data_IF_758380187951
#
_entry.id   IF_758380187951
#
_cell.length_a   1.000
_cell.length_b   1.000
_cell.length_c   1.000
_cell.angle_alpha   90.00
_cell.angle_beta   90.00
_cell.angle_gamma   90.00
#
_symmetry.space_group_name_H-M   'P 1'
#
loop_
_entity.id
_entity.type
_entity.pdbx_description
1 polymer ?
#
# COMPACT_ATOMS: atom_id res chain seq x y z
N UNK A 1 14.45 -11.53 1.01
CA UNK A 1 13.87 -11.02 -0.26
C UNK A 1 14.29 -10.05 -1.04
N UNK A 2 14.37 -10.06 -2.05
CA UNK A 2 15.47 -9.47 -2.68
C UNK A 2 14.29 -8.25 -3.80
N UNK A 3 14.66 -7.61 -5.15
CA UNK A 3 14.10 -6.69 -5.66
C UNK A 3 12.86 -7.39 -6.44
N UNK A 4 13.47 -8.33 -7.35
CA UNK A 4 12.56 -9.37 -8.54
C UNK A 4 11.16 -9.96 -7.53
N UNK A 5 11.44 -10.89 -6.12
CA UNK A 5 10.49 -11.39 -5.18
C UNK A 5 9.56 -9.92 -4.78
N UNK A 6 9.74 -8.69 -4.72
CA UNK A 6 8.84 -8.11 -4.21
C UNK A 6 8.54 -7.29 -5.57
N UNK A 7 9.02 -7.56 -6.71
CA UNK A 7 8.07 -6.93 -7.83
C UNK A 7 7.03 -8.00 -8.30
N UNK A 8 6.90 -9.33 -8.35
CA UNK A 8 6.07 -10.32 -7.63
C UNK A 8 5.01 -9.78 -6.94
N UNK A 9 5.82 -9.19 -5.37
CA UNK A 9 4.60 -9.28 -4.88
C UNK A 9 3.58 -7.91 -5.39
N UNK A 10 4.46 -6.92 -5.90
CA UNK A 10 3.43 -5.72 -6.48
C UNK A 10 2.93 -6.18 -7.63
N UNK A 11 3.09 -7.05 -8.19
CA UNK A 11 2.11 -7.84 -9.19
C UNK A 11 0.78 -8.94 -8.55
N UNK A 12 1.18 -9.50 -8.02
CA UNK A 12 0.28 -9.99 -7.15
C UNK A 12 -0.67 -9.19 -6.80
N UNK A 13 -0.81 -7.93 -5.87
CA UNK A 13 -1.53 -6.76 -5.29
C UNK A 13 -2.37 -6.17 -6.87
N UNK A 14 -1.58 -5.48 -7.90
CA UNK A 14 -2.15 -5.11 -8.91
C UNK A 14 -3.20 -5.64 -9.27
N UNK A 15 -2.81 -7.46 -9.19
CA UNK A 15 -4.25 -8.12 -9.81
C UNK A 15 -4.67 -9.05 -9.03
N UNK A 16 -5.08 -8.11 -7.30
CA UNK A 16 -5.89 -8.52 -6.37
C UNK A 16 -6.01 -9.97 -6.12
N UNK A 17 -4.53 -10.36 -6.09
CA UNK A 17 -4.34 -11.98 -5.71
C UNK A 17 -4.28 -11.94 -4.22
N UNK A 18 -4.88 -11.54 -3.43
CA UNK A 18 -5.33 -11.67 -1.79
C UNK A 18 -4.55 -13.03 -1.17
N UNK A 19 -4.51 -13.93 -1.78
CA UNK A 19 -3.94 -15.28 -1.30
C UNK A 19 -2.86 -14.97 -1.49
N UNK A 20 -2.36 -15.09 -2.35
CA UNK A 20 -0.74 -15.03 -2.75
C UNK A 20 -0.42 -13.50 -1.88
N UNK A 21 -0.93 -12.89 -1.91
CA UNK A 21 -0.25 -11.54 -0.97
C UNK A 21 0.13 -11.55 0.68
N UNK A 22 -1.05 -12.71 1.36
CA UNK A 22 -1.13 -12.98 2.21
C UNK A 22 0.55 -13.72 2.90
N UNK A 23 0.89 -14.79 1.58
CA UNK A 23 1.85 -15.27 1.63
C UNK A 23 3.02 -14.85 1.85
N UNK A 24 3.34 -13.46 1.62
CA UNK A 24 4.42 -12.62 2.02
C UNK A 24 4.44 -12.50 3.87
N UNK A 25 3.63 -12.51 4.12
CA UNK A 25 3.20 -11.86 5.75
C UNK A 25 3.46 -12.65 7.13
N UNK A 26 3.82 -12.30 8.03
CA UNK A 26 3.45 -13.33 9.12
C UNK A 26 2.20 -13.08 9.84
N UNK A 27 1.48 -14.08 9.99
CA UNK A 27 0.31 -13.93 10.49
C UNK A 27 0.07 -12.89 11.77
N UNK A 28 1.05 -12.61 12.69
CA UNK A 28 0.63 -11.24 12.84
C UNK A 28 1.42 -10.02 12.64
N UNK A 29 1.50 -9.86 11.32
CA UNK A 29 1.92 -8.48 10.80
C UNK A 29 1.11 -7.43 10.98
N UNK A 30 1.74 -6.54 11.36
CA UNK A 30 0.95 -5.13 11.84
C UNK A 30 1.70 -4.17 10.18
N UNK A 31 0.53 -3.50 9.82
CA UNK A 31 1.05 -2.36 8.84
C UNK A 31 0.55 -0.85 9.36
N UNK A 32 0.94 -0.28 9.20
CA UNK A 32 1.03 0.93 9.94
C UNK A 32 0.90 2.37 8.97
N UNK A 33 0.06 3.02 8.38
CA UNK A 33 -0.27 4.05 7.66
C UNK A 33 0.11 5.45 8.60
N UNK A 34 1.11 5.97 7.84
CA UNK A 34 1.25 7.57 8.62
C UNK A 34 0.86 9.03 7.11
N UNK A 35 0.62 9.83 7.21
CA UNK A 35 0.34 10.72 6.70
C UNK A 35 0.16 11.89 7.13
N UNK A 36 1.22 12.76 5.94
CA UNK A 36 1.23 14.04 6.68
C UNK A 36 0.14 15.11 6.87
N UNK A 37 -1.08 15.06 6.74
CA UNK A 37 -2.50 15.41 7.57
C UNK A 37 -2.42 14.85 9.12
N UNK A 38 -2.31 13.92 9.52
CA UNK A 38 -2.79 13.38 10.73
C UNK A 38 -1.12 13.43 11.61
N UNK A 39 -1.79 13.08 13.10
CA UNK A 39 -0.70 13.17 13.56
C UNK A 39 0.51 12.72 14.00
N UNK A 40 1.88 13.72 13.55
CA UNK A 40 3.28 12.96 13.00
C UNK A 40 4.34 12.26 14.19
N UNK A 41 3.35 12.02 14.90
CA UNK A 41 3.58 10.81 16.46
C UNK A 41 3.05 9.49 16.63
N UNK A 42 2.17 9.27 15.62
CA UNK A 42 0.91 8.33 15.57
C UNK A 42 0.10 8.16 14.06
N UNK A 43 0.11 6.47 14.14
CA UNK A 43 0.09 6.47 12.79
C UNK A 43 -2.08 6.73 12.35
N UNK A 44 -2.26 6.82 11.14
CA UNK A 44 -3.55 7.49 11.20
C UNK A 44 -4.38 5.46 10.87
N UNK A 45 -4.03 5.22 10.71
CA UNK A 45 -4.69 3.96 10.66
C UNK A 45 -3.37 2.65 11.20
N UNK A 46 -3.85 1.37 11.74
CA UNK A 46 -3.12 0.13 11.95
C UNK A 46 -4.07 -1.29 11.46
N UNK A 47 -3.59 -1.86 10.59
CA UNK A 47 -4.09 -3.19 10.50
C UNK A 47 -3.21 -4.11 11.30
N UNK A 48 -3.81 -4.93 12.00
CA UNK A 48 -3.88 -5.98 12.77
C UNK A 48 -3.84 -7.19 12.07
N UNK A 49 -2.75 -8.73 11.55
CA UNK A 49 -2.89 -9.85 11.07
C UNK A 49 -3.32 -9.78 9.75
N UNK A 50 -2.44 -10.62 8.47
CA UNK A 50 -2.49 -10.97 7.43
C UNK A 50 -4.37 -11.10 7.12
N UNK A 51 -4.73 -11.35 7.87
CA UNK A 51 -6.38 -11.06 7.27
C UNK A 51 -7.23 -10.29 7.30
N UNK A 52 -6.67 -8.94 8.22
CA UNK A 52 -7.20 -8.28 8.10
C UNK A 52 -6.75 -7.30 7.13
N UNK A 53 -5.30 -7.01 6.90
CA UNK A 53 -4.87 -6.74 5.63
C UNK A 53 -5.76 -7.13 4.25
N UNK A 54 -6.01 -8.47 4.88
CA UNK A 54 -6.79 -9.31 2.93
C UNK A 54 -8.15 -8.28 2.80
N UNK A 55 -8.97 -8.49 3.94
CA UNK A 55 -10.31 -7.92 4.09
C UNK A 55 -9.89 -6.70 3.52
N UNK A 56 -9.23 -5.35 4.77
CA UNK A 56 -9.26 -4.47 4.44
C UNK A 56 -9.00 -4.17 2.82
N UNK A 57 -7.99 -4.73 2.37
CA UNK A 57 -7.97 -4.12 0.71
C UNK A 57 -9.02 -5.04 -0.47
N UNK A 58 -9.72 -6.20 0.13
CA UNK A 58 -11.03 -6.55 -1.33
C UNK A 58 -11.82 -5.74 -0.90
N UNK A 59 -12.36 -4.81 0.25
CA UNK A 59 -13.08 -3.44 0.06
C UNK A 59 -12.91 -2.52 -0.10
N UNK A 60 -12.11 -2.23 0.26
CA UNK A 60 -11.79 -0.65 -0.75
C UNK A 60 -10.98 -1.03 -2.19
N UNK A 61 -10.76 -2.01 -2.91
CA UNK A 61 -11.38 -2.39 -3.84
C UNK A 61 -12.20 -2.91 -4.48
N UNK A 62 -13.32 -3.13 -4.15
CA UNK A 62 -14.89 -2.67 -4.56
C UNK A 62 -15.12 -1.30 -5.16
N UNK A 63 -14.61 -0.48 -4.64
CA UNK A 63 -15.01 1.06 -4.70
C UNK A 63 -13.15 2.01 -5.28
N UNK A 64 -12.85 0.96 -5.73
CA UNK A 64 -11.57 1.62 -6.78
C UNK A 64 -10.51 0.99 -7.20
N UNK A 65 -9.74 1.63 -8.34
CA UNK A 65 -8.98 0.85 -8.93
C UNK A 65 -7.68 1.45 -8.22
N UNK A 66 -6.69 0.77 -7.85
CA UNK A 66 -5.02 0.92 -6.79
C UNK A 66 -3.93 0.42 -7.92
N UNK A 67 -3.21 0.93 -8.04
CA UNK A 67 -1.69 0.28 -8.81
C UNK A 67 -1.03 1.03 -8.32
N UNK A 68 -0.10 -0.15 -7.93
CA UNK A 68 0.98 -0.05 -7.67
C UNK A 68 2.41 -0.21 -8.45
N UNK A 69 3.35 0.54 -8.84
CA UNK A 69 4.60 0.61 -9.44
C UNK A 69 5.86 0.92 -8.88
N UNK A 70 6.13 -0.05 -8.40
CA UNK A 70 8.16 -0.26 -7.55
C UNK A 70 8.84 1.38 -8.34
N UNK A 71 9.44 2.02 -7.75
CA UNK A 71 10.30 2.92 -8.00
C UNK A 71 11.93 2.55 -7.57
N UNK A 72 11.75 2.24 -6.26
CA UNK A 72 13.16 2.38 -5.69
C UNK A 72 12.78 0.85 -5.01
N UNK A 73 14.28 0.01 -4.40
CA UNK A 73 14.26 -0.69 -3.48
C UNK A 73 15.64 -0.97 -2.70
N UNK A 74 15.48 -1.22 -1.88
CA UNK A 74 16.76 -1.50 -0.93
C UNK A 74 16.69 -2.97 -0.04
N UNK A 75 17.51 -3.21 0.49
CA UNK A 75 17.40 -4.44 1.51
C UNK A 75 18.82 -4.43 2.34
N UNK A 76 18.39 -4.29 3.37
CA UNK A 76 20.00 -4.64 4.21
C UNK A 76 19.32 -5.69 5.59
N UNK A 77 19.97 -6.33 5.74
CA UNK A 77 19.89 -7.73 6.79
C UNK A 77 18.03 -7.79 6.73
N UNK A 78 17.48 -7.37 8.09
CA UNK A 78 15.95 -7.80 8.28
C UNK A 78 14.92 -6.42 8.22
N UNK A 79 15.18 -5.51 6.98
CA UNK A 79 14.43 -4.40 6.62
C UNK A 79 15.07 -4.64 5.32
N UNK A 80 13.86 -3.73 4.58
CA UNK A 80 13.56 -3.35 3.28
C UNK A 80 13.09 -2.15 3.33
N UNK A 81 13.50 -1.09 2.50
CA UNK A 81 12.64 0.08 2.31
C UNK A 81 12.44 -0.03 0.87
N UNK A 82 11.23 0.55 0.43
CA UNK A 82 10.74 0.93 -1.15
C UNK A 82 10.26 2.15 -1.37
N UNK A 83 10.40 2.54 -2.18
CA UNK A 83 9.49 3.74 -2.75
C UNK A 83 8.38 3.13 -3.62
N UNK A 84 7.37 3.53 -3.85
CA UNK A 84 6.21 2.83 -4.64
C UNK A 84 5.21 3.80 -4.97
N UNK A 85 5.55 4.16 -6.48
CA UNK A 85 4.05 4.50 -6.78
C UNK A 85 2.69 4.37 -7.14
N UNK A 86 1.81 4.86 -6.56
CA UNK A 86 0.28 4.41 -6.88
C UNK A 86 -0.54 5.67 -7.03
N UNK A 87 -1.28 4.61 -7.56
CA UNK A 87 -2.65 5.71 -8.73
C UNK A 87 -3.84 4.65 -7.40
N UNK A 88 -4.47 5.82 -7.67
CA UNK A 88 -6.20 5.37 -7.13
C UNK A 88 -7.01 6.11 -7.99
N UNK A 89 -8.35 5.00 -8.57
CA UNK A 89 -9.11 5.59 -9.36
C UNK A 89 -10.46 5.54 -8.86
N UNK A 90 -11.24 6.38 -8.41
CA UNK A 90 -12.67 6.24 -7.77
C UNK A 90 -13.52 5.55 -8.35
N UNK A 91 -14.17 4.82 -8.20
CA UNK A 91 -15.37 4.13 -8.68
C UNK A 91 -16.61 4.45 -8.44
N UNK A 92 -16.57 4.95 -6.71
CA UNK A 92 -17.77 5.65 -6.22
C UNK A 92 -17.46 6.38 -5.23
N UNK A 93 -17.89 7.15 -4.16
CA UNK A 93 -17.74 8.07 -3.57
C UNK A 93 -16.98 7.39 -2.21
N UNK A 94 -15.89 7.99 -1.56
CA UNK A 94 -15.40 7.24 -0.57
C UNK A 94 -14.88 8.82 0.46
N UNK A 95 -16.01 9.12 1.15
CA UNK A 95 -15.63 10.75 2.21
C UNK A 95 -14.37 10.30 3.69
N UNK A 96 -14.42 8.53 3.54
CA UNK A 96 -13.09 8.54 4.63
C UNK A 96 -11.96 7.94 4.22
N UNK A 97 -11.07 8.77 2.56
CA UNK A 97 -9.84 8.09 2.46
C UNK A 97 -9.01 8.55 3.50
N UNK A 98 -7.88 8.18 3.68
CA UNK A 98 -7.28 7.99 4.35
C UNK A 98 -6.75 9.32 4.20
N UNK A 99 -5.96 10.06 3.42
CA UNK A 99 -5.28 11.87 3.03
C UNK A 99 -7.22 12.68 2.87
N UNK A 100 -8.10 12.47 2.22
CA UNK A 100 -8.94 13.49 2.33
C UNK A 100 -10.46 13.15 1.60
N UNK A 101 -11.65 13.08 1.67
CA UNK A 101 -12.81 12.87 1.05
C UNK A 101 -12.65 12.41 -0.58
N UNK A 102 -12.91 11.54 -0.66
CA UNK A 102 -13.37 11.38 -2.51
C UNK A 102 -14.50 11.30 -2.90
N UNK A 103 -14.77 11.76 -4.29
CA UNK A 103 -15.63 11.70 -4.99
C UNK A 103 -15.42 10.47 -6.58
N UNK A 104 -16.81 9.67 -6.96
CA UNK A 104 -16.56 9.26 -7.85
C UNK A 104 -16.42 9.39 -9.02
N UNK A 105 -15.23 9.04 -9.79
CA UNK A 105 -14.39 9.81 -10.85
C UNK A 105 -13.21 10.85 -9.84
N UNK A 106 -12.75 10.64 -9.12
CA UNK A 106 -11.65 11.17 -8.72
C UNK A 106 -10.27 10.55 -8.81
N UNK A 107 -9.29 10.89 -9.18
CA UNK A 107 -7.83 10.17 -9.04
C UNK A 107 -7.30 10.68 -7.62
N UNK A 108 -6.35 9.72 -7.07
CA UNK A 108 -5.22 10.18 -6.12
C UNK A 108 -4.46 9.35 -6.69
N UNK A 109 -2.85 10.37 -6.57
CA UNK A 109 -1.79 9.50 -7.20
C UNK A 109 -0.87 10.51 -6.09
N UNK A 110 -0.09 9.22 -5.20
CA UNK A 110 0.87 9.29 -4.61
C UNK A 110 2.34 8.48 -4.52
N UNK A 111 3.52 9.61 -3.94
CA UNK A 111 4.60 8.63 -3.56
C UNK A 111 4.31 8.05 -2.16
N UNK A 112 4.55 6.78 -1.94
CA UNK A 112 4.90 5.96 -0.50
C UNK A 112 6.05 5.68 -0.60
N UNK A 113 6.82 6.33 0.81
CA UNK A 113 7.77 5.60 1.41
C UNK A 113 7.46 4.42 2.50
N UNK A 114 7.64 2.89 2.14
CA UNK A 114 7.23 2.07 2.97
C UNK A 114 8.95 1.10 3.45
N UNK A 115 8.53 0.91 4.53
CA UNK A 115 9.44 0.30 5.58
C UNK A 115 8.94 -1.00 5.97
N UNK A 116 9.84 -2.27 5.58
CA UNK A 116 9.42 -3.80 5.99
C UNK A 116 10.16 -3.42 6.93
N UNK A 117 10.00 -4.81 8.22
CA UNK A 117 10.13 -5.68 9.05
C UNK A 117 10.54 -6.81 8.62
N UNK A 118 11.63 -7.77 8.47
CA UNK A 118 11.10 -9.23 7.77
C UNK A 118 11.58 -9.94 9.18
N UNK A 119 10.93 -11.27 9.30
CA UNK A 119 10.91 -11.95 10.50
C UNK A 119 12.10 -13.32 10.14
N UNK A 120 12.24 -13.92 11.09
CA UNK A 120 13.67 -14.78 10.66
C UNK A 120 13.23 -16.11 9.58
N UNK A 121 11.85 -15.95 9.09
CA UNK A 121 11.77 -16.80 8.05
C UNK A 121 11.49 -16.13 6.41
N UNK A 122 11.94 -14.91 6.30
CA UNK A 122 11.90 -13.80 5.37
C UNK A 122 10.39 -13.56 5.13
N UNK A 123 9.54 -13.40 6.19
CA UNK A 123 8.03 -12.58 6.18
C UNK A 123 8.30 -11.45 6.49
N UNK A 124 7.48 -10.51 5.75
CA UNK A 124 7.16 -9.24 6.50
C UNK A 124 6.02 -9.17 7.88
N UNK A 125 6.69 -8.56 8.66
CA UNK A 125 6.83 -8.61 10.43
C UNK A 125 5.37 -7.19 10.29
N UNK A 126 6.54 -6.15 10.41
CA UNK A 126 5.89 -5.36 10.62
C UNK A 126 5.73 -4.30 9.37
N UNK A 127 4.90 -3.49 8.80
CA UNK A 127 4.93 -2.70 7.93
C UNK A 127 4.61 -1.39 7.97
N UNK A 128 5.40 -0.28 7.97
CA UNK A 128 5.23 0.85 7.56
C UNK A 128 5.30 1.76 6.76
N UNK A 129 3.98 2.88 6.20
CA UNK A 129 3.42 3.42 5.17
C UNK A 129 3.86 4.65 5.31
N UNK A 130 4.50 5.80 4.62
CA UNK A 130 4.33 6.79 4.54
C UNK A 130 3.92 7.37 3.23
N UNK A 131 2.49 8.18 3.69
CA UNK A 131 2.76 8.89 2.33
C UNK A 131 3.20 10.16 2.36
N UNK A 132 4.72 9.87 1.72
CA UNK A 132 5.33 11.12 1.63
C UNK A 132 4.72 12.28 0.99
N UNK A 133 4.16 12.05 -0.75
CA UNK A 133 3.78 13.09 -1.50
C UNK A 133 2.37 12.61 -2.38
N UNK A 134 1.47 13.67 -2.04
CA UNK A 134 0.21 13.74 -3.45
C UNK A 134 0.54 15.05 -4.11
N UNK A 135 0.32 13.91 -5.52
CA UNK A 135 0.62 14.75 -6.95
C UNK A 135 -0.93 15.40 -7.66
N UNK A 136 -0.28 16.16 -8.91
CA UNK A 136 -1.40 16.51 -9.48
C UNK A 136 -2.24 15.26 -9.70
N UNK A 137 -3.64 14.84 -9.92
CA UNK A 137 -4.33 13.89 -10.51
C UNK A 137 -4.49 13.65 -12.33
N UNK A 138 -4.13 15.12 -12.70
CA UNK A 138 -4.14 15.09 -14.32
C UNK A 138 -2.38 14.20 -14.63
N UNK A 139 -1.53 14.00 -13.65
CA UNK A 139 -0.28 13.20 -14.00
C UNK A 139 -0.38 11.67 -13.88
N UNK A 140 -2.09 11.09 -13.86
CA UNK A 140 -2.24 9.86 -13.66
C UNK A 140 -1.91 9.29 -15.52
N UNK A 141 -1.28 8.24 -14.72
CA UNK A 141 -0.58 7.39 -15.75
C UNK A 141 -1.33 6.05 -16.34
N UNK A 142 -2.15 5.20 -15.30
CA UNK A 142 -2.89 4.34 -15.55
C UNK A 142 -4.49 4.94 -15.81
N UNK A 143 -5.01 4.45 -16.73
CA UNK A 143 -5.95 5.26 -17.17
C UNK A 143 -7.21 3.43 -16.66
N UNK A 144 -8.40 4.15 -15.99
CA UNK A 144 -9.04 3.07 -15.66
C UNK A 144 -9.43 2.12 -16.92
N UNK A 145 -10.02 1.55 -17.25
CA UNK A 145 -10.29 0.73 -18.12
C UNK A 145 -12.18 0.73 -17.79
#
# INVERSE_FOLDING_TARGET
MNRAQFEEYVDHFNHKRYDALVSYFSPDVTVEYFTPFSDPRAPARTLHGAQEFADYYKRMHEGKIEVLELRDFLASGNLMAVELYTEFHCLKDDPHFITHPLKKGDAVIMTNWVIYNMDANDKMKRIRIAHFRVHDPKEAKFAPA
#
